data_IF_166652684822
#
_entry.id   IF_166652684822
#
_cell.length_a   1.000
_cell.length_b   1.000
_cell.length_c   1.000
_cell.angle_alpha   90.00
_cell.angle_beta   90.00
_cell.angle_gamma   90.00
#
_symmetry.space_group_name_H-M   'P 1'
#
loop_
_entity.id
_entity.type
_entity.pdbx_description
1 polymer ?
#
# COMPACT_ATOMS: atom_id res chain seq x y z
N UNK A 1 38.40 4.68 7.42
CA UNK A 1 38.60 5.40 8.44
C UNK A 1 37.22 5.76 9.27
N UNK A 2 37.19 5.64 10.57
CA UNK A 2 36.38 5.82 11.15
C UNK A 2 35.76 7.56 11.42
N UNK A 3 34.63 7.49 11.00
CA UNK A 3 34.36 8.97 11.16
C UNK A 3 33.67 9.74 12.46
N UNK A 4 32.32 8.56 12.55
CA UNK A 4 31.91 8.43 13.56
C UNK A 4 32.04 8.14 15.38
N UNK A 5 31.77 8.71 16.21
CA UNK A 5 31.92 8.63 17.51
C UNK A 5 29.86 8.53 17.92
N UNK A 6 29.94 7.43 18.73
CA UNK A 6 28.69 7.19 19.10
C UNK A 6 28.42 7.63 20.76
N UNK A 7 28.14 8.70 20.55
CA UNK A 7 27.89 9.55 22.16
C UNK A 7 26.76 9.80 22.77
N UNK A 8 26.35 9.56 23.97
CA UNK A 8 25.04 9.46 24.82
C UNK A 8 24.68 10.84 24.28
N UNK A 9 23.31 11.52 24.30
CA UNK A 9 22.95 12.55 23.97
C UNK A 9 23.05 13.93 25.38
N UNK A 10 22.89 13.13 26.25
CA UNK A 10 23.54 14.21 27.73
C UNK A 10 25.15 14.81 27.44
N UNK A 11 25.39 14.20 27.14
CA UNK A 11 26.93 14.63 26.46
C UNK A 11 26.94 15.74 25.00
N UNK A 12 26.32 15.06 23.65
CA UNK A 12 26.40 16.10 22.97
C UNK A 12 25.15 17.56 23.26
N UNK A 13 24.12 17.24 24.70
CA UNK A 13 23.81 18.80 24.71
C UNK A 13 24.94 19.40 25.57
N UNK A 14 26.29 18.66 26.18
CA UNK A 14 26.72 19.92 27.52
C UNK A 14 28.25 20.17 26.15
N UNK A 15 28.18 19.28 25.24
CA UNK A 15 29.40 20.02 24.10
C UNK A 15 28.96 21.03 23.00
N UNK A 16 27.45 20.80 22.93
CA UNK A 16 26.91 21.43 21.81
C UNK A 16 25.67 21.90 22.18
N UNK A 17 25.33 22.75 22.72
CA UNK A 17 24.37 23.60 23.93
C UNK A 17 23.53 24.63 22.76
N UNK A 18 24.13 24.96 21.31
CA UNK A 18 23.81 25.92 20.27
C UNK A 18 22.58 24.96 19.98
N UNK A 19 22.53 23.45 20.09
CA UNK A 19 21.85 23.07 19.41
C UNK A 19 19.94 23.20 19.35
N UNK A 20 19.92 22.72 20.58
CA UNK A 20 18.39 23.08 21.44
C UNK A 20 17.54 24.45 21.02
N UNK A 21 18.63 25.37 20.28
CA UNK A 21 17.97 26.57 19.81
C UNK A 21 16.83 25.86 18.51
N UNK A 22 17.24 24.51 17.78
CA UNK A 22 16.72 24.38 16.64
C UNK A 22 15.37 23.32 16.90
N UNK A 23 14.07 23.74 16.81
CA UNK A 23 12.94 23.31 16.81
C UNK A 23 12.94 21.64 16.91
N UNK A 24 13.49 20.84 15.94
CA UNK A 24 14.00 19.57 15.93
C UNK A 24 14.56 18.86 16.64
N UNK A 25 15.35 19.66 17.59
CA UNK A 25 16.08 19.06 18.80
C UNK A 25 15.70 18.50 20.02
N UNK A 26 15.26 17.41 20.35
CA UNK A 26 14.35 16.94 21.06
C UNK A 26 12.64 17.19 21.04
N UNK A 27 12.79 16.67 19.53
CA UNK A 27 11.08 16.92 19.26
C UNK A 27 10.32 15.80 19.83
N UNK A 28 10.99 14.63 20.02
CA UNK A 28 9.66 13.28 20.56
C UNK A 28 9.82 13.32 21.90
N UNK A 29 8.52 13.11 22.57
CA UNK A 29 8.44 12.59 23.98
C UNK A 29 9.56 11.41 24.15
N UNK A 30 9.60 10.57 23.76
CA UNK A 30 10.26 9.31 23.86
C UNK A 30 11.62 9.44 23.36
N UNK A 31 12.29 10.54 23.63
CA UNK A 31 13.84 10.89 23.62
C UNK A 31 14.52 10.95 25.10
N UNK A 32 15.32 9.80 25.12
CA UNK A 32 15.79 9.44 26.29
C UNK A 32 17.42 10.04 26.49
N UNK A 33 18.11 10.92 26.67
CA UNK A 33 19.26 11.60 27.33
C UNK A 33 20.21 10.37 27.40
N UNK A 34 19.86 8.97 27.08
CA UNK A 34 20.94 8.24 27.21
C UNK A 34 20.79 7.51 25.85
N UNK A 35 20.08 7.63 24.97
CA UNK A 35 20.19 7.26 23.49
C UNK A 35 21.45 8.11 23.08
N UNK A 36 21.63 8.14 21.71
CA UNK A 36 23.13 8.20 20.88
C UNK A 36 23.32 9.36 19.93
N UNK A 37 23.81 10.36 19.44
CA UNK A 37 23.85 10.72 18.40
C UNK A 37 25.13 9.83 17.55
N UNK A 38 25.55 10.05 16.29
CA UNK A 38 26.43 9.90 15.84
C UNK A 38 27.19 11.33 15.56
N UNK A 39 28.36 11.30 16.22
CA UNK A 39 29.11 12.46 16.15
C UNK A 39 30.47 12.45 15.60
N UNK A 40 30.62 13.47 14.28
CA UNK A 40 31.82 13.67 13.73
C UNK A 40 32.79 14.98 13.80
N UNK A 41 33.78 14.47 14.53
CA UNK A 41 34.23 16.49 14.80
C UNK A 41 35.42 16.65 13.82
N UNK A 42 34.62 16.80 12.80
CA UNK A 42 36.03 17.46 11.74
C UNK A 42 35.08 16.56 9.87
N UNK A 43 35.86 16.52 9.37
CA UNK A 43 34.76 15.95 7.43
C UNK A 43 34.55 14.32 7.55
N UNK A 44 33.48 14.22 6.96
CA UNK A 44 33.44 13.12 7.04
C UNK A 44 33.32 12.78 5.35
N UNK A 45 34.03 11.50 5.37
CA UNK A 45 33.91 10.75 3.49
C UNK A 45 32.94 9.54 3.88
N UNK A 46 32.08 9.35 2.54
CA UNK A 46 31.41 8.04 2.62
C UNK A 46 31.46 7.95 1.46
N UNK A 47 32.21 6.77 1.01
CA UNK A 47 32.20 5.61 -0.23
C UNK A 47 30.71 4.90 -0.48
N UNK A 48 29.93 5.77 -1.70
CA UNK A 48 29.05 5.16 -1.34
C UNK A 48 27.80 6.42 -0.41
N UNK A 49 26.46 5.66 -0.62
CA UNK A 49 25.70 6.55 0.18
C UNK A 49 25.23 6.61 1.53
N UNK A 50 24.85 7.70 1.61
CA UNK A 50 25.27 7.98 3.15
C UNK A 50 23.37 8.29 3.54
N UNK A 51 23.09 6.92 3.92
CA UNK A 51 21.80 6.49 5.05
C UNK A 51 21.36 7.50 6.26
N UNK A 52 20.65 8.38 6.34
CA UNK A 52 20.24 8.86 7.65
C UNK A 52 19.40 8.58 8.62
N UNK A 53 18.28 6.82 7.71
CA UNK A 53 17.67 6.52 8.65
C UNK A 53 18.54 5.44 8.98
N UNK A 54 18.64 5.80 10.38
CA UNK A 54 19.88 5.69 11.32
C UNK A 54 19.38 4.47 12.25
N UNK A 55 17.82 4.61 12.55
CA UNK A 55 17.16 3.49 13.31
C UNK A 55 16.77 2.77 12.45
N UNK A 56 16.86 2.01 11.25
CA UNK A 56 16.84 1.19 10.47
C UNK A 56 18.04 -0.42 10.69
N UNK A 57 17.30 -1.37 10.76
CA UNK A 57 18.48 -2.11 11.10
C UNK A 57 19.47 -2.63 10.11
N UNK A 58 19.25 -2.52 8.84
CA UNK A 58 20.54 -2.79 7.86
C UNK A 58 21.32 -1.75 7.55
N UNK A 59 20.43 -0.05 8.01
CA UNK A 59 21.55 1.28 8.07
C UNK A 59 22.34 0.93 9.49
N UNK A 60 22.25 0.29 9.81
CA UNK A 60 22.84 -0.19 11.93
C UNK A 60 24.20 -1.05 11.48
N UNK A 61 23.30 -2.19 10.34
CA UNK A 61 24.67 -3.06 9.69
C UNK A 61 25.57 -2.52 8.91
N UNK A 62 25.49 -1.30 7.92
CA UNK A 62 25.80 -0.64 7.05
C UNK A 62 27.08 0.29 7.45
N UNK A 63 26.57 0.77 8.93
CA UNK A 63 27.47 2.07 9.66
C UNK A 63 28.81 1.36 10.14
N UNK A 64 28.31 -0.09 10.80
CA UNK A 64 29.38 -0.76 11.64
C UNK A 64 29.87 -1.42 10.71
N UNK A 65 30.19 -1.51 9.46
CA UNK A 65 30.70 -1.85 8.38
C UNK A 65 31.76 -1.00 7.76
N UNK A 66 31.08 0.63 8.15
CA UNK A 66 32.04 1.46 7.06
C UNK A 66 32.55 2.61 8.27
N UNK A 67 31.21 2.81 8.93
CA UNK A 67 31.76 4.45 9.29
C UNK A 67 32.04 4.75 11.26
N UNK A 68 31.64 3.65 11.38
CA UNK A 68 32.04 3.28 12.84
C UNK A 68 33.18 2.16 13.79
N UNK A 69 33.77 3.14 14.74
CA UNK A 69 34.92 2.24 14.67
C UNK A 69 34.38 1.06 16.15
N UNK A 70 33.36 1.17 16.96
CA UNK A 70 32.61 0.36 17.85
C UNK A 70 31.07 -0.29 16.96
N UNK A 71 30.79 -1.46 17.10
CA UNK A 71 29.79 -2.34 16.56
C UNK A 71 28.15 -1.40 17.32
N UNK A 72 27.28 -0.89 16.77
CA UNK A 72 26.02 -1.16 17.58
C UNK A 72 25.44 -2.27 17.29
N UNK A 73 24.38 -1.95 18.34
CA UNK A 73 23.47 -3.29 18.33
C UNK A 73 21.94 -2.85 17.93
N UNK A 74 21.04 -3.75 17.66
CA UNK A 74 19.67 -3.31 16.38
C UNK A 74 18.97 -2.32 17.97
N UNK A 75 19.00 -2.94 19.34
CA UNK A 75 18.59 -2.08 20.23
C UNK A 75 19.30 -0.71 20.59
N UNK A 76 20.41 -0.22 19.48
CA UNK A 76 20.68 0.65 19.74
C UNK A 76 20.08 1.91 19.49
N UNK A 77 19.27 2.77 20.30
CA UNK A 77 18.85 3.55 19.62
C UNK A 77 19.91 4.98 18.96
N UNK A 78 19.54 5.67 17.94
CA UNK A 78 20.04 6.61 17.42
C UNK A 78 19.21 7.42 16.87
N UNK A 79 19.39 8.89 17.79
CA UNK A 79 18.80 9.93 16.96
C UNK A 79 18.72 10.88 16.85
N UNK A 80 20.44 11.45 16.23
CA UNK A 80 20.39 11.97 15.64
C UNK A 80 22.04 11.82 15.07
N UNK A 81 22.16 13.18 14.12
CA UNK A 81 23.48 12.79 13.35
C UNK A 81 24.24 14.32 13.48
N UNK A 82 25.68 14.20 14.14
CA UNK A 82 26.31 15.70 14.45
C UNK A 82 27.34 15.34 13.44
N UNK A 83 27.46 16.51 12.26
CA UNK A 83 29.17 16.67 11.58
C UNK A 83 29.61 18.25 11.76
N UNK A 84 30.83 18.43 12.50
CA UNK A 84 30.99 19.43 12.48
C UNK A 84 31.86 19.42 11.68
N UNK A 85 31.75 18.90 10.48
CA UNK A 85 32.70 19.68 9.48
C UNK A 85 32.18 19.18 8.13
N UNK A 86 32.95 19.11 7.05
CA UNK A 86 32.15 19.24 5.39
C UNK A 86 31.20 17.10 5.55
N UNK A 87 30.33 17.49 4.57
CA UNK A 87 30.03 15.91 4.18
C UNK A 87 30.27 15.40 3.05
N UNK A 88 31.39 14.70 2.29
CA UNK A 88 31.70 14.49 0.88
C UNK A 88 30.98 13.29 0.69
N UNK A 89 30.18 12.68 -0.04
CA UNK A 89 29.47 11.15 0.32
C UNK A 89 29.56 11.31 -1.79
N UNK A 90 30.15 10.47 -2.07
CA UNK A 90 30.50 9.42 -3.43
C UNK A 90 29.03 9.24 -4.03
N UNK A 91 28.21 8.93 -3.48
CA UNK A 91 26.38 8.69 -3.94
C UNK A 91 25.83 9.25 -3.07
N UNK A 92 24.41 9.35 -3.43
CA UNK A 92 23.42 9.82 -2.54
C UNK A 92 23.74 10.02 -1.14
N UNK A 93 23.03 11.23 -0.63
CA UNK A 93 22.19 11.48 0.81
C UNK A 93 20.65 11.30 1.03
N UNK A 94 20.64 10.16 1.79
CA UNK A 94 19.30 9.89 1.55
C UNK A 94 18.23 9.48 2.73
N UNK A 95 17.33 10.00 3.18
CA UNK A 95 16.44 9.42 4.31
C UNK A 95 15.02 9.37 3.79
N UNK A 96 14.61 7.68 3.52
CA UNK A 96 13.74 7.34 2.58
C UNK A 96 12.52 7.61 3.40
N UNK A 97 12.22 7.19 4.60
CA UNK A 97 11.04 7.30 5.28
C UNK A 97 10.36 8.67 5.99
N UNK A 98 9.94 9.03 5.20
CA UNK A 98 8.77 9.75 5.07
C UNK A 98 8.07 10.49 6.44
N UNK A 99 7.59 9.55 7.63
CA UNK A 99 6.97 10.20 8.86
C UNK A 99 7.97 10.54 10.12
N UNK A 100 9.23 9.55 9.72
CA UNK A 100 10.07 10.03 10.67
C UNK A 100 11.63 10.07 10.30
N UNK A 101 12.53 10.59 10.87
CA UNK A 101 13.47 10.47 11.11
C UNK A 101 14.24 10.83 12.09
N UNK A 102 16.10 11.04 12.31
CA UNK A 102 16.88 11.70 12.94
C UNK A 102 17.04 13.46 12.87
N UNK A 103 17.35 13.68 14.01
CA UNK A 103 18.49 15.23 13.85
C UNK A 103 19.49 15.33 13.38
N UNK A 104 19.62 15.62 11.95
CA UNK A 104 20.80 16.17 11.73
C UNK A 104 21.12 17.34 11.40
N UNK A 105 21.79 17.90 12.07
CA UNK A 105 22.94 18.78 11.84
C UNK A 105 24.70 18.61 11.05
N UNK A 106 24.65 19.49 10.36
CA UNK A 106 25.79 19.50 9.48
C UNK A 106 26.60 21.10 9.33
N UNK A 107 27.68 21.10 9.74
CA UNK A 107 27.69 22.41 10.13
C UNK A 107 29.06 23.30 9.24
N UNK A 108 29.35 22.08 8.06
CA UNK A 108 30.34 22.81 7.30
C UNK A 108 29.15 22.66 5.51
N UNK A 109 29.93 22.40 4.09
CA UNK A 109 29.08 21.86 2.92
C UNK A 109 28.74 20.46 2.93
N UNK A 110 28.05 20.18 2.13
CA UNK A 110 27.81 18.81 1.33
C UNK A 110 28.01 19.02 0.15
N UNK A 111 28.82 17.69 -0.47
CA UNK A 111 28.74 17.44 -1.55
C UNK A 111 28.35 15.94 -1.66
N UNK A 112 27.54 15.84 -2.89
CA UNK A 112 26.80 14.29 -2.93
C UNK A 112 26.37 14.39 -4.39
N UNK A 113 26.21 12.36 -4.99
CA UNK A 113 25.40 12.57 -5.92
C UNK A 113 24.03 13.16 -6.22
N UNK A 114 23.52 13.02 -5.18
CA UNK A 114 21.44 13.30 -4.86
C UNK A 114 21.74 13.60 -3.05
N UNK A 115 20.26 13.82 -2.90
CA UNK A 115 19.87 14.59 -1.92
C UNK A 115 18.88 14.03 -2.16
N UNK A 116 17.80 13.28 -1.07
CA UNK A 116 16.86 12.75 -0.93
C UNK A 116 16.64 13.40 0.69
N UNK A 117 15.20 14.12 1.21
CA UNK A 117 15.14 14.01 2.44
C UNK A 117 13.65 13.47 2.70
N UNK A 118 13.50 12.82 3.43
CA UNK A 118 11.95 12.95 4.12
C UNK A 118 11.34 13.36 5.29
N UNK A 119 10.91 12.59 6.39
CA UNK A 119 10.78 12.90 7.70
C UNK A 119 11.70 13.56 8.58
N UNK A 120 13.31 13.29 8.35
CA UNK A 120 14.41 13.63 8.82
C UNK A 120 14.30 15.23 9.49
N UNK A 121 14.12 15.97 10.54
CA UNK A 121 15.06 16.82 10.41
C UNK A 121 16.25 17.37 10.42
N UNK A 122 16.62 18.35 9.03
CA UNK A 122 18.02 18.22 8.63
C UNK A 122 18.13 19.83 8.85
N UNK A 123 19.43 20.25 8.78
CA UNK A 123 19.88 21.26 8.83
C UNK A 123 21.14 21.52 8.42
N UNK A 124 21.84 22.05 7.51
CA UNK A 124 23.02 22.33 6.69
C UNK A 124 23.34 23.97 6.87
N UNK A 125 24.49 24.16 7.57
CA UNK A 125 24.85 25.77 8.15
C UNK A 125 25.50 25.88 6.75
N UNK A 126 26.43 24.88 5.59
CA UNK A 126 26.74 25.38 4.53
C UNK A 126 26.26 24.66 3.07
N UNK A 127 26.73 25.41 1.80
CA UNK A 127 26.62 24.86 0.69
C UNK A 127 26.24 23.29 0.13
N UNK A 128 24.72 22.96 0.02
CA UNK A 128 24.72 21.79 -0.73
C UNK A 128 25.45 21.80 -1.97
N UNK A 129 25.89 20.73 -2.66
CA UNK A 129 26.18 20.91 -3.85
C UNK A 129 25.59 19.26 -4.28
N UNK A 130 24.52 19.48 -4.91
CA UNK A 130 24.36 17.82 -5.97
C UNK A 130 25.02 17.35 -7.03
N UNK A 131 25.13 16.38 -7.41
CA UNK A 131 25.36 15.95 -9.08
C UNK A 131 24.11 16.42 -9.79
N UNK A 132 22.71 15.81 -9.64
CA UNK A 132 21.32 15.61 -10.01
C UNK A 132 20.49 16.30 -9.35
N UNK A 133 20.18 15.80 -8.38
CA UNK A 133 18.96 15.78 -7.98
C UNK A 133 18.61 16.29 -6.19
N UNK A 134 18.21 17.45 -5.99
CA UNK A 134 18.13 17.58 -4.27
C UNK A 134 16.18 17.22 -4.22
N UNK A 135 16.07 16.37 -3.63
CA UNK A 135 14.15 16.24 -3.51
C UNK A 135 13.96 16.38 -2.04
N UNK A 136 13.31 16.91 -1.23
CA UNK A 136 12.74 17.24 -0.33
C UNK A 136 10.89 16.46 0.02
N UNK A 137 11.01 15.61 0.17
CA UNK A 137 9.03 15.01 0.03
C UNK A 137 8.60 14.77 1.43
N UNK A 138 7.27 15.39 1.36
CA UNK A 138 6.62 14.67 2.68
C UNK A 138 6.69 15.78 3.67
N UNK A 139 5.37 16.04 4.38
CA UNK A 139 5.18 17.17 5.23
C UNK A 139 5.73 17.28 7.13
N UNK A 140 6.21 15.92 7.29
CA UNK A 140 6.98 15.42 8.60
C UNK A 140 8.08 15.34 8.47
N UNK A 141 8.78 15.94 7.66
CA UNK A 141 9.99 16.27 7.78
C UNK A 141 10.87 18.17 7.21
N UNK A 142 12.08 18.00 8.00
CA UNK A 142 12.08 19.72 7.68
C UNK A 142 13.68 19.67 6.93
N UNK A 143 13.84 20.70 6.47
CA UNK A 143 15.48 21.11 5.60
C UNK A 143 15.76 22.68 6.22
N UNK A 144 16.59 23.12 6.52
CA UNK A 144 16.98 24.01 6.43
C UNK A 144 18.74 24.19 6.10
N UNK A 145 19.09 24.98 4.82
CA UNK A 145 20.03 25.14 4.10
C UNK A 145 20.14 26.56 4.69
N UNK A 146 20.82 27.18 5.28
CA UNK A 146 21.93 28.39 5.60
C UNK A 146 22.71 28.64 4.72
N UNK A 147 23.26 27.80 4.06
CA UNK A 147 24.58 28.09 2.55
C UNK A 147 23.03 28.39 1.05
N UNK A 148 23.98 28.19 0.33
CA UNK A 148 23.19 27.84 -1.14
C UNK A 148 22.98 26.35 -1.45
N UNK A 149 22.02 25.90 -2.08
CA UNK A 149 22.10 24.36 -3.10
C UNK A 149 22.07 25.05 -4.46
N UNK A 150 23.13 23.92 -4.72
CA UNK A 150 23.47 24.14 -5.86
C UNK A 150 23.23 22.61 -6.56
N UNK A 151 22.48 22.15 -7.50
CA UNK A 151 21.87 20.97 -7.72
C UNK A 151 21.22 20.91 -9.35
N UNK A 152 21.42 20.69 -10.31
CA UNK A 152 20.91 20.57 -11.64
C UNK A 152 19.06 20.50 -11.70
N UNK A 153 18.75 19.87 -10.85
CA UNK A 153 17.14 19.95 -10.40
C UNK A 153 16.80 19.71 -8.66
N UNK A 154 15.86 21.01 -8.35
CA UNK A 154 15.53 20.92 -7.07
C UNK A 154 14.34 21.21 -6.72
N UNK A 155 13.57 20.34 -6.12
CA UNK A 155 12.47 19.45 -5.87
C UNK A 155 11.72 19.68 -4.67
N UNK A 156 10.88 20.45 -4.05
CA UNK A 156 10.40 20.74 -2.76
C UNK A 156 8.83 20.49 -2.99
N UNK A 157 8.34 19.24 -2.16
CA UNK A 157 6.79 18.30 -2.38
C UNK A 157 6.50 18.13 -1.05
N UNK A 158 5.20 19.09 -0.54
CA UNK A 158 5.00 18.83 0.29
C UNK A 158 5.91 19.10 1.74
N UNK A 159 6.88 19.99 1.95
CA UNK A 159 7.84 19.25 2.93
C UNK A 159 8.39 20.68 3.70
N UNK A 160 8.60 20.73 4.34
CA UNK A 160 9.49 22.15 5.42
C UNK A 160 10.58 22.38 5.05
N UNK A 161 11.03 22.74 4.21
CA UNK A 161 12.24 23.44 3.22
C UNK A 161 12.05 25.08 3.32
N UNK A 162 13.21 24.98 3.89
CA UNK A 162 14.02 26.61 4.00
C UNK A 162 15.10 26.47 3.55
N UNK A 163 15.41 27.45 2.40
CA UNK A 163 16.56 27.38 1.32
C UNK A 163 16.59 29.21 1.20
N UNK A 164 18.31 29.65 1.75
CA UNK A 164 18.36 30.90 1.72
C UNK A 164 18.42 31.75 0.11
N UNK A 165 19.21 30.61 -0.47
CA UNK A 165 19.35 30.35 -2.40
C UNK A 165 19.54 29.46 -2.55
N UNK A 166 18.94 29.54 -4.32
CA UNK A 166 19.39 28.27 -4.85
C UNK A 166 19.83 28.90 -6.50
N UNK A 167 20.26 27.63 -6.93
CA UNK A 167 20.70 27.39 -8.19
C UNK A 167 20.55 26.37 -9.22
N UNK A 168 19.21 26.33 -10.12
CA UNK A 168 19.15 25.22 -10.93
C UNK A 168 19.15 24.98 -12.64
N UNK A 169 19.64 24.57 -12.64
CA UNK A 169 20.28 24.27 -14.49
C UNK A 169 18.74 24.10 -15.16
N UNK A 170 18.33 23.16 -14.48
CA UNK A 170 17.52 22.02 -15.52
C UNK A 170 15.57 22.57 -14.98
N UNK A 171 15.72 21.87 -13.35
CA UNK A 171 14.26 22.38 -12.86
C UNK A 171 14.64 22.58 -11.78
N UNK A 172 13.35 23.62 -11.08
CA UNK A 172 13.13 24.18 -9.95
C UNK A 172 11.67 23.90 -9.75
N UNK A 173 11.19 23.36 -8.28
CA UNK A 173 10.07 23.35 -8.33
C UNK A 173 9.51 23.46 -6.37
N UNK A 174 8.65 23.90 -5.66
CA UNK A 174 8.65 24.59 -4.56
C UNK A 174 6.88 24.76 -4.14
N UNK A 175 6.25 23.60 -4.23
CA UNK A 175 4.86 23.80 -3.65
C UNK A 175 4.77 25.16 -2.68
N UNK A 176 5.19 25.25 -1.62
CA UNK A 176 5.10 25.94 -0.25
C UNK A 176 5.64 27.37 -0.41
N UNK A 177 6.55 27.82 -1.17
CA UNK A 177 7.45 29.06 -1.74
C UNK A 177 6.56 29.70 -2.88
N UNK A 178 5.83 28.86 -4.09
CA UNK A 178 5.53 29.59 -5.04
C UNK A 178 5.80 30.19 -5.79
N UNK A 179 6.97 30.23 -5.92
CA UNK A 179 8.17 31.11 -6.78
C UNK A 179 8.91 30.32 -7.71
N UNK A 180 8.67 29.31 -8.45
CA UNK A 180 8.49 28.42 -9.36
C UNK A 180 8.22 28.85 -10.77
N UNK A 181 8.94 28.67 -12.09
CA UNK A 181 8.24 29.10 -12.99
C UNK A 181 6.82 27.82 -13.69
N UNK A 182 6.22 28.62 -13.97
CA UNK A 182 4.75 28.33 -14.21
C UNK A 182 4.83 26.99 -14.73
N UNK A 183 5.66 26.74 -16.01
CA UNK A 183 5.76 25.90 -16.94
C UNK A 183 6.44 24.38 -15.97
N UNK A 184 6.42 24.41 -14.47
CA UNK A 184 7.44 23.57 -13.73
C UNK A 184 5.88 22.91 -13.22
N UNK A 185 4.56 23.97 -12.97
CA UNK A 185 3.57 23.63 -12.31
C UNK A 185 3.39 21.75 -12.59
N UNK A 186 2.80 21.39 -11.42
CA UNK A 186 2.22 19.74 -11.38
C UNK A 186 0.90 20.11 -11.90
N UNK A 187 0.23 18.84 -12.99
CA UNK A 187 -1.12 18.75 -12.95
C UNK A 187 -1.93 17.43 -12.55
N UNK A 188 -3.14 17.35 -12.80
CA UNK A 188 -4.14 16.34 -12.56
C UNK A 188 -4.10 15.85 -14.23
N UNK A 189 -4.54 14.71 -14.06
CA UNK A 189 -4.64 14.01 -15.79
C UNK A 189 -6.64 14.42 -15.71
N UNK A 190 -7.44 14.65 -16.49
CA UNK A 190 -8.55 14.38 -16.37
C UNK A 190 -9.25 13.41 -17.02
N UNK A 191 -8.13 12.44 -17.65
CA UNK A 191 -8.61 10.85 -17.72
C UNK A 191 -8.29 9.89 -16.55
N UNK A 192 -7.12 9.70 -16.10
CA UNK A 192 -6.84 9.06 -15.21
C UNK A 192 -7.31 9.39 -13.48
N UNK A 193 -7.56 11.33 -13.73
CA UNK A 193 -7.26 11.83 -12.12
C UNK A 193 -6.28 11.75 -11.18
N UNK A 194 -5.04 11.13 -11.67
CA UNK A 194 -3.27 10.70 -11.38
C UNK A 194 -3.09 12.50 -11.70
N UNK A 195 -1.90 12.58 -10.33
CA UNK A 195 -1.11 14.06 -10.01
C UNK A 195 -0.07 13.52 -10.98
N UNK A 196 0.64 14.53 -11.47
CA UNK A 196 1.63 14.07 -12.24
C UNK A 196 2.84 15.58 -12.51
N UNK A 197 3.91 15.43 -12.08
CA UNK A 197 4.75 16.37 -11.93
C UNK A 197 4.41 17.04 -13.33
N UNK A 198 5.38 18.02 -13.58
CA UNK A 198 5.47 18.65 -15.15
C UNK A 198 5.81 17.80 -16.00
N UNK A 199 5.41 18.16 -17.35
CA UNK A 199 6.05 17.44 -18.23
C UNK A 199 7.66 17.87 -18.46
N UNK A 200 7.96 19.36 -18.06
CA UNK A 200 9.32 19.98 -17.89
C UNK A 200 10.41 19.05 -17.59
N UNK A 201 9.67 18.45 -16.27
CA UNK A 201 10.61 17.91 -15.36
C UNK A 201 11.19 16.28 -15.94
N UNK A 202 9.93 15.72 -16.61
CA UNK A 202 10.07 14.24 -17.58
C UNK A 202 11.25 14.63 -18.45
N UNK A 203 11.53 15.57 -19.36
CA UNK A 203 12.25 15.84 -20.48
C UNK A 203 13.74 15.81 -20.02
N UNK A 204 14.06 15.82 -18.86
CA UNK A 204 15.28 15.99 -18.23
C UNK A 204 15.63 14.56 -17.83
N UNK A 205 14.37 13.61 -17.24
CA UNK A 205 14.68 12.76 -16.38
C UNK A 205 14.81 11.24 -17.83
N UNK A 206 15.82 10.57 -16.98
CA UNK A 206 16.69 9.10 -18.35
C UNK A 206 15.86 8.17 -18.55
N UNK A 207 14.46 8.22 -17.84
CA UNK A 207 13.26 7.47 -18.32
C UNK A 207 12.12 8.49 -17.87
N UNK A 208 11.73 8.94 -19.05
CA UNK A 208 10.69 9.50 -19.80
C UNK A 208 9.17 9.51 -19.00
N UNK A 209 8.83 7.77 -18.77
CA UNK A 209 8.14 7.06 -18.29
C UNK A 209 7.54 7.48 -16.60
N UNK A 210 8.67 7.77 -15.74
CA UNK A 210 8.44 8.24 -14.63
C UNK A 210 7.63 9.73 -14.75
N UNK A 211 6.87 9.92 -13.76
CA UNK A 211 5.83 11.19 -14.24
C UNK A 211 5.15 11.31 -12.91
N UNK A 212 5.45 11.00 -11.80
CA UNK A 212 4.75 11.16 -10.28
C UNK A 212 6.10 11.17 -9.59
N UNK A 213 6.32 12.37 -7.99
CA UNK A 213 7.36 12.34 -7.13
C UNK A 213 7.50 11.03 -6.82
N UNK A 214 6.44 10.38 -6.72
CA UNK A 214 6.44 8.88 -5.81
C UNK A 214 7.42 8.30 -6.47
N UNK A 215 7.17 8.32 -8.03
CA UNK A 215 7.97 6.90 -8.79
C UNK A 215 9.33 7.30 -8.70
N UNK A 216 9.65 9.22 -9.17
CA UNK A 216 11.13 9.72 -8.69
C UNK A 216 11.85 9.41 -7.44
N UNK A 217 11.05 9.67 -6.46
CA UNK A 217 11.76 9.12 -4.96
C UNK A 217 12.08 7.67 -5.10
N UNK A 218 11.44 7.04 -5.14
CA UNK A 218 11.92 5.22 -5.29
C UNK A 218 13.12 4.97 -5.94
N UNK A 219 13.19 5.79 -7.05
CA UNK A 219 14.40 5.61 -8.09
C UNK A 219 15.45 6.52 -7.18
N UNK A 220 15.16 7.43 -6.53
CA UNK A 220 16.39 8.11 -5.60
C UNK A 220 16.91 7.38 -4.26
N UNK A 221 15.70 6.53 -3.65
CA UNK A 221 16.22 6.24 -2.65
C UNK A 221 16.77 4.86 -2.95
N UNK A 222 17.17 4.51 -3.63
CA UNK A 222 17.83 3.16 -4.54
C UNK A 222 19.27 3.80 -4.52
N UNK A 223 19.43 5.16 -4.32
CA UNK A 223 20.50 5.88 -4.97
C UNK A 223 21.17 6.02 -6.06
N UNK A 224 19.99 5.61 -7.77
CA UNK A 224 20.28 5.70 -8.68
C UNK A 224 20.40 7.28 -9.69
N UNK A 225 20.93 7.27 -10.67
CA UNK A 225 20.93 8.24 -11.51
C UNK A 225 20.18 9.00 -12.14
N UNK A 226 19.34 9.94 -12.46
CA UNK A 226 18.11 9.90 -12.69
C UNK A 226 17.98 10.44 -13.84
N UNK A 227 18.97 11.59 -14.27
CA UNK A 227 18.55 12.69 -14.90
C UNK A 227 19.44 11.99 -16.66
N UNK A 228 18.73 12.76 -17.64
CA UNK A 228 19.61 12.06 -18.93
C UNK A 228 21.10 12.23 -19.29
N UNK A 229 21.79 11.43 -19.27
CA UNK A 229 23.17 11.53 -19.82
C UNK A 229 24.57 11.31 -18.30
N UNK A 230 23.83 11.46 -17.30
CA UNK A 230 24.79 10.61 -16.10
C UNK A 230 24.17 9.50 -15.68
N UNK A 231 23.49 8.33 -16.16
CA UNK A 231 22.73 7.28 -15.68
C UNK A 231 24.51 6.92 -15.78
N UNK A 232 25.23 5.79 -15.57
CA UNK A 232 25.87 4.65 -15.30
C UNK A 232 24.75 3.65 -15.29
N UNK A 233 23.55 3.65 -15.11
CA UNK A 233 22.57 2.39 -14.65
C UNK A 233 22.28 1.84 -15.97
N UNK A 234 22.80 0.68 -16.33
CA UNK A 234 22.05 -0.02 -17.73
C UNK A 234 20.26 -0.66 -17.58
N UNK A 235 19.66 0.00 -17.83
CA UNK A 235 18.20 -0.24 -18.10
C UNK A 235 17.89 -0.67 -18.66
N UNK A 236 18.27 -2.30 -18.43
CA UNK A 236 17.71 -3.32 -19.66
C UNK A 236 16.92 -4.42 -19.09
N UNK A 237 16.52 -5.61 -19.53
CA UNK A 237 15.94 -6.40 -19.17
C UNK A 237 15.75 -6.52 -17.73
N UNK A 238 16.98 -7.43 -17.62
CA UNK A 238 16.87 -7.63 -15.89
C UNK A 238 16.73 -6.05 -15.03
N UNK A 239 17.53 -5.34 -15.38
CA UNK A 239 17.18 -4.09 -14.58
C UNK A 239 15.37 -4.09 -14.39
N UNK A 240 14.38 -3.89 -15.56
CA UNK A 240 13.01 -3.88 -15.51
C UNK A 240 12.68 -5.28 -14.95
N UNK A 241 12.93 -6.54 -14.80
CA UNK A 241 12.57 -7.58 -13.79
C UNK A 241 13.02 -7.48 -12.55
N UNK A 242 13.82 -6.68 -12.28
CA UNK A 242 14.12 -6.21 -10.63
C UNK A 242 13.05 -5.55 -10.05
N UNK A 243 12.89 -4.22 -10.94
CA UNK A 243 11.94 -2.90 -10.96
C UNK A 243 10.34 -3.61 -10.24
N UNK A 244 10.21 -4.31 -11.37
CA UNK A 244 8.72 -4.81 -11.23
C UNK A 244 8.25 -6.36 -10.53
N UNK A 245 9.66 -6.74 -9.90
CA UNK A 245 9.34 -7.87 -9.01
C UNK A 245 9.67 -7.34 -7.42
N UNK A 246 9.86 -6.05 -7.36
CA UNK A 246 9.61 -4.84 -5.76
C UNK A 246 7.89 -4.30 -6.28
N UNK A 247 7.58 -4.10 -7.19
CA UNK A 247 6.56 -2.94 -7.02
C UNK A 247 6.11 -3.17 -8.61
N UNK A 248 5.04 -3.75 -8.66
CA UNK A 248 4.33 -4.53 -9.90
C UNK A 248 4.25 -2.96 -10.50
N UNK A 249 3.35 -1.97 -10.25
CA UNK A 249 3.35 -0.62 -11.06
C UNK A 249 4.31 -0.03 -11.63
N UNK A 250 5.54 -0.56 -11.66
CA UNK A 250 6.75 0.01 -12.24
C UNK A 250 6.76 -0.91 -13.21
N UNK A 251 5.45 -1.73 -13.87
CA UNK A 251 5.34 -1.95 -15.28
C UNK A 251 4.54 -0.96 -16.11
N UNK A 252 4.60 0.32 -15.39
CA UNK A 252 3.99 1.07 -16.66
C UNK A 252 5.16 2.04 -16.82
N UNK A 253 5.90 1.77 -16.28
CA UNK A 253 7.65 2.74 -16.27
C UNK A 253 8.57 1.93 -16.99
N UNK A 254 8.46 0.59 -17.57
CA UNK A 254 9.01 -0.13 -18.66
C UNK A 254 8.53 0.24 -20.11
N UNK A 255 10.03 0.89 -20.70
CA UNK A 255 9.96 1.28 -22.28
C UNK A 255 9.78 -0.21 -22.84
N UNK A 256 8.65 0.15 -24.16
CA UNK A 256 7.80 -0.77 -25.06
C UNK A 256 9.66 -1.87 -25.41
N UNK A 257 10.09 -1.00 -25.89
CA UNK A 257 11.25 -2.45 -26.22
C UNK A 257 11.75 -3.69 -25.28
N UNK A 258 11.29 -3.44 -23.89
CA UNK A 258 11.80 -4.12 -22.52
C UNK A 258 10.80 -4.48 -22.29
N UNK A 259 9.39 -4.24 -22.95
CA UNK A 259 8.29 -4.46 -22.21
C UNK A 259 6.93 -6.25 -22.78
N UNK A 260 8.26 -6.82 -22.84
CA UNK A 260 7.99 -8.32 -23.36
C UNK A 260 6.78 -9.00 -22.95
N UNK A 261 6.72 -9.97 -23.73
CA UNK A 261 5.30 -10.76 -23.66
C UNK A 261 5.79 -11.60 -21.88
N UNK A 262 7.62 -12.11 -22.11
CA UNK A 262 7.56 -13.02 -20.77
C UNK A 262 7.88 -11.92 -19.24
N UNK A 263 7.62 -10.76 -19.53
CA UNK A 263 8.07 -10.05 -18.33
C UNK A 263 6.58 -9.72 -17.75
N UNK A 264 5.99 -9.43 -19.16
CA UNK A 264 4.19 -9.09 -18.52
C UNK A 264 3.56 -10.45 -17.66
N UNK A 265 3.96 -11.65 -18.06
CA UNK A 265 3.65 -12.65 -17.82
C UNK A 265 3.96 -13.20 -16.32
N UNK A 266 5.13 -13.02 -16.44
CA UNK A 266 6.19 -12.81 -14.52
C UNK A 266 5.39 -12.22 -14.28
N UNK A 267 5.22 -11.00 -14.29
CA UNK A 267 4.39 -9.87 -13.03
C UNK A 267 3.00 -10.16 -12.89
N UNK A 268 2.36 -10.67 -13.68
CA UNK A 268 1.33 -11.66 -13.77
C UNK A 268 0.66 -12.53 -12.87
N UNK A 269 1.68 -13.52 -12.89
CA UNK A 269 2.10 -14.74 -12.08
C UNK A 269 1.95 -14.23 -10.58
N UNK A 270 2.08 -13.09 -10.08
CA UNK A 270 2.29 -12.61 -8.98
C UNK A 270 0.83 -11.77 -8.23
N UNK A 271 0.81 -11.15 -9.24
CA UNK A 271 -0.71 -10.31 -9.23
C UNK A 271 -1.30 -10.14 -10.47
N UNK A 272 -2.51 -10.22 -10.70
CA UNK A 272 -3.59 -9.68 -11.15
C UNK A 272 -3.79 -8.24 -11.50
N UNK A 273 -3.29 -6.88 -10.39
CA UNK A 273 -3.81 -5.68 -10.03
C UNK A 273 -2.38 -5.50 -11.26
N UNK A 274 -1.78 -6.26 -11.83
CA UNK A 274 -0.47 -5.37 -13.20
C UNK A 274 -1.67 -5.45 -14.34
N UNK A 275 -2.56 -6.39 -14.38
CA UNK A 275 -2.58 -6.52 -16.03
C UNK A 275 -3.17 -4.98 -16.84
N UNK A 276 -3.70 -3.91 -16.00
CA UNK A 276 -3.61 -2.67 -17.14
C UNK A 276 -2.73 -2.42 -17.42
N UNK A 277 -1.47 -2.39 -17.02
CA UNK A 277 -0.28 -2.13 -17.29
C UNK A 277 0.40 -2.99 -18.56
N UNK A 278 -0.16 -3.46 -18.70
CA UNK A 278 -0.09 -5.01 -19.94
C UNK A 278 -0.11 -4.61 -21.23
N UNK A 279 0.46 -4.47 -22.18
CA UNK A 279 0.23 -4.30 -23.56
C UNK A 279 -0.92 -5.41 -24.28
N UNK A 280 -1.80 -4.23 -25.11
CA UNK A 280 -3.32 -5.28 -25.54
C UNK A 280 -3.24 -5.94 -26.23
N UNK A 281 -1.78 -6.39 -26.92
CA UNK A 281 -1.59 -7.65 -27.81
C UNK A 281 -0.91 -8.58 -27.37
N UNK A 282 -0.91 -8.33 -25.51
CA UNK A 282 -0.34 -9.56 -24.47
C UNK A 282 -1.41 -10.56 -23.85
N UNK A 283 -2.96 -9.21 -24.27
CA UNK A 283 -3.99 -9.58 -23.01
C UNK A 283 -5.12 -11.17 -24.38
N UNK A 284 -5.34 -12.07 -24.14
CA UNK A 284 -5.97 -12.95 -24.70
C UNK A 284 -6.71 -13.75 -23.17
N UNK A 285 -8.31 -14.30 -23.90
CA UNK A 285 -9.11 -14.94 -23.37
C UNK A 285 -8.21 -16.14 -22.48
N UNK A 286 -7.62 -16.66 -23.06
CA UNK A 286 -7.10 -18.07 -22.44
C UNK A 286 -6.10 -17.08 -21.29
N UNK A 287 -5.55 -16.30 -21.15
CA UNK A 287 -4.81 -15.53 -19.84
C UNK A 287 -5.77 -14.92 -18.91
N UNK A 288 -6.60 -14.00 -19.42
CA UNK A 288 -8.08 -13.67 -18.38
C UNK A 288 -8.18 -15.02 -17.66
N UNK A 289 -9.08 -15.99 -18.38
CA UNK A 289 -9.39 -17.29 -18.04
C UNK A 289 -8.16 -17.83 -17.07
N UNK A 290 -6.97 -17.73 -17.14
CA UNK A 290 -6.06 -18.37 -16.58
C UNK A 290 -6.25 -17.62 -15.01
N UNK A 291 -5.90 -16.23 -15.44
CA UNK A 291 -6.11 -15.15 -13.90
C UNK A 291 -7.48 -15.37 -13.38
N UNK A 292 -8.59 -15.60 -13.50
CA UNK A 292 -9.77 -15.58 -12.90
C UNK A 292 -9.77 -17.09 -12.28
N UNK A 293 -9.12 -18.32 -13.07
CA UNK A 293 -9.03 -19.39 -12.24
C UNK A 293 -8.48 -19.60 -10.93
N UNK A 294 -7.16 -18.77 -11.07
CA UNK A 294 -6.57 -18.73 -10.27
C UNK A 294 -6.82 -17.75 -8.63
N UNK A 295 -7.79 -16.63 -9.45
CA UNK A 295 -8.31 -15.77 -8.25
C UNK A 295 -9.59 -15.46 -9.02
N UNK A 296 -10.71 -15.63 -8.22
CA UNK A 296 -12.01 -14.92 -8.52
C UNK A 296 -11.78 -13.27 -8.96
N UNK A 297 -11.61 -12.90 -8.18
CA UNK A 297 -11.01 -11.05 -8.16
C UNK A 297 -10.77 -10.76 -9.35
N UNK A 298 -9.78 -11.41 -9.77
CA UNK A 298 -9.33 -11.07 -11.15
C UNK A 298 -10.45 -10.43 -12.33
N UNK A 299 -11.55 -11.09 -12.31
CA UNK A 299 -12.65 -10.58 -13.23
C UNK A 299 -12.39 -9.01 -13.08
N UNK A 300 -12.13 -8.11 -12.02
CA UNK A 300 -12.30 -6.67 -11.86
C UNK A 300 -11.08 -5.98 -12.66
N UNK A 301 -10.52 -6.73 -13.22
CA UNK A 301 -9.31 -6.12 -13.69
C UNK A 301 -8.86 -6.65 -15.35
N UNK A 302 -9.91 -7.66 -15.63
CA UNK A 302 -10.53 -7.88 -17.18
C UNK A 302 -11.06 -7.37 -18.03
N UNK A 303 -10.33 -6.60 -18.85
CA UNK A 303 -11.18 -5.64 -19.95
C UNK A 303 -12.88 -6.48 -20.78
N UNK A 304 -13.15 -4.88 -20.71
CA UNK A 304 -14.48 -5.45 -20.79
C UNK A 304 -14.91 -6.72 -22.18
N UNK A 305 -14.31 -6.76 -22.99
CA UNK A 305 -14.40 -7.46 -24.24
C UNK A 305 -14.12 -8.66 -24.20
N UNK A 306 -13.87 -9.44 -23.25
CA UNK A 306 -13.14 -10.17 -22.41
C UNK A 306 -14.05 -10.88 -21.34
N UNK A 307 -15.01 -9.93 -21.17
CA UNK A 307 -15.91 -10.22 -19.89
C UNK A 307 -17.11 -11.11 -20.42
N UNK A 308 -17.27 -12.85 -20.01
CA UNK A 308 -18.18 -13.19 -20.78
C UNK A 308 -19.38 -13.84 -19.51
N UNK A 309 -20.26 -14.28 -19.87
CA UNK A 309 -21.16 -15.46 -19.13
C UNK A 309 -20.40 -16.13 -18.01
N UNK A 310 -19.58 -16.85 -19.13
CA UNK A 310 -18.85 -18.66 -18.91
C UNK A 310 -17.82 -17.96 -17.68
N UNK A 311 -16.96 -16.75 -18.09
CA UNK A 311 -15.77 -16.00 -17.60
C UNK A 311 -16.50 -15.69 -15.96
N UNK A 312 -17.53 -15.26 -15.88
CA UNK A 312 -17.76 -14.53 -14.91
C UNK A 312 -18.52 -15.18 -13.83
N UNK A 313 -18.93 -17.02 -14.16
CA UNK A 313 -19.46 -18.02 -13.20
C UNK A 313 -17.92 -18.61 -13.01
N UNK A 314 -17.12 -18.68 -13.14
CA UNK A 314 -15.34 -19.23 -13.39
C UNK A 314 -15.50 -18.14 -12.16
N UNK A 315 -15.74 -17.04 -12.32
CA UNK A 315 -15.06 -15.77 -11.13
C UNK A 315 -15.73 -16.40 -9.78
N UNK A 316 -17.18 -16.71 -10.47
CA UNK A 316 -18.22 -16.79 -8.86
C UNK A 316 -17.49 -17.98 -8.15
N UNK A 317 -17.34 -19.54 -9.11
CA UNK A 317 -16.86 -20.08 -8.77
C UNK A 317 -15.39 -20.54 -7.88
N UNK A 318 -14.65 -19.31 -8.33
CA UNK A 318 -13.13 -19.21 -7.89
C UNK A 318 -13.07 -18.17 -6.65
N UNK A 319 -14.59 -17.52 -6.01
CA UNK A 319 -14.79 -16.38 -4.81
C UNK A 319 -14.30 -15.37 -5.79
N UNK A 320 -15.51 -14.65 -5.78
CA UNK A 320 -15.50 -13.01 -6.18
C UNK A 320 -16.41 -12.28 -5.71
N UNK A 321 -17.21 -11.00 -5.83
CA UNK A 321 -18.66 -10.35 -5.68
C UNK A 321 -18.96 -10.27 -6.33
N UNK A 322 -20.58 -9.76 -6.61
CA UNK A 322 -21.46 -9.34 -7.42
C UNK A 322 -21.12 -8.15 -8.20
N UNK A 323 -20.97 -7.20 -6.79
CA UNK A 323 -20.35 -5.62 -7.75
C UNK A 323 -19.25 -5.78 -8.63
N UNK A 324 -18.28 -6.86 -8.95
CA UNK A 324 -17.72 -6.81 -9.77
C UNK A 324 -17.77 -7.28 -11.42
N UNK A 325 -19.31 -8.32 -11.28
CA UNK A 325 -20.04 -8.56 -12.41
C UNK A 325 -20.88 -7.71 -13.25
N UNK A 326 -20.85 -7.41 -14.44
CA UNK A 326 -21.57 -7.18 -14.87
C UNK A 326 -23.09 -6.84 -14.90
N UNK A 327 -24.11 -6.07 -14.37
CA UNK A 327 -25.44 -6.27 -14.07
C UNK A 327 -26.18 -7.18 -15.53
N UNK A 328 -26.20 -6.89 -16.34
CA UNK A 328 -26.38 -7.81 -17.40
C UNK A 328 -25.85 -9.70 -17.71
N UNK A 329 -25.00 -9.69 -16.60
CA UNK A 329 -24.66 -11.14 -17.06
C UNK A 329 -25.24 -11.56 -15.12
N UNK A 330 -25.60 -10.84 -14.58
CA UNK A 330 -25.71 -11.46 -13.27
C UNK A 330 -26.87 -12.64 -13.33
N UNK A 331 -26.97 -13.95 -12.95
CA UNK A 331 -28.57 -14.60 -12.83
C UNK A 331 -27.91 -15.09 -11.54
N UNK A 332 -29.22 -15.86 -11.24
CA UNK A 332 -29.95 -16.54 -9.91
C UNK A 332 -28.22 -17.70 -9.78
N UNK A 333 -27.93 -18.48 -10.54
CA UNK A 333 -27.35 -19.30 -10.45
C UNK A 333 -25.56 -18.61 -10.16
N UNK A 334 -25.51 -17.34 -10.71
CA UNK A 334 -23.81 -16.99 -10.33
C UNK A 334 -24.57 -16.25 -8.85
N UNK A 335 -25.31 -15.56 -8.33
CA UNK A 335 -25.25 -15.19 -7.40
C UNK A 335 -25.17 -16.33 -5.97
N UNK A 336 -25.62 -17.90 -6.47
CA UNK A 336 -25.80 -18.73 -5.34
C UNK A 336 -24.33 -19.15 -5.59
N UNK A 337 -23.48 -19.12 -6.60
CA UNK A 337 -22.18 -19.59 -6.94
C UNK A 337 -21.11 -18.55 -6.24
N UNK A 338 -21.61 -17.49 -6.05
CA UNK A 338 -21.01 -16.27 -5.45
C UNK A 338 -21.24 -16.60 -3.79
N UNK A 339 -22.18 -16.58 -3.48
CA UNK A 339 -22.34 -17.24 -2.08
C UNK A 339 -21.59 -18.07 -1.19
N UNK A 340 -21.59 -19.41 -2.37
CA UNK A 340 -20.96 -20.40 -1.79
C UNK A 340 -19.48 -20.27 -1.99
N UNK A 341 -19.17 -19.83 -2.37
CA UNK A 341 -17.54 -19.74 -3.35
C UNK A 341 -16.61 -18.45 -2.68
N UNK A 342 -17.49 -17.39 -1.86
CA UNK A 342 -17.07 -16.30 -2.23
C UNK A 342 -16.39 -16.22 -0.36
N UNK A 343 -14.82 -15.50 -0.33
CA UNK A 343 -14.02 -15.16 0.80
C UNK A 343 -14.70 -14.34 1.64
N UNK A 344 -15.21 -13.09 0.77
CA UNK A 344 -15.77 -11.72 2.00
C UNK A 344 -16.96 -11.68 1.81
N UNK A 345 -17.34 -12.79 2.50
CA UNK A 345 -19.16 -12.96 3.29
C UNK A 345 -19.82 -12.16 2.72
N UNK A 346 -20.23 -12.40 1.13
CA UNK A 346 -21.20 -11.30 0.23
C UNK A 346 -22.43 -12.00 1.09
N UNK A 347 -23.43 -10.87 1.05
CA UNK A 347 -25.04 -10.76 1.19
C UNK A 347 -25.59 -10.20 0.68
N UNK A 348 -27.27 -10.45 0.86
CA UNK A 348 -28.60 -10.45 0.39
C UNK A 348 -28.28 -8.98 -0.38
N UNK A 349 -27.63 -7.69 0.56
CA UNK A 349 -27.65 -6.63 0.20
C UNK A 349 -26.97 -6.29 -1.27
N UNK A 350 -25.82 -6.86 -1.65
CA UNK A 350 -25.39 -6.85 -2.51
C UNK A 350 -25.76 -7.32 -4.06
N UNK A 351 -27.42 -8.36 -4.06
CA UNK A 351 -28.12 -8.49 -5.04
C UNK A 351 -29.40 -8.00 -5.75
N UNK A 352 -29.19 -7.40 -6.78
CA UNK A 352 -30.24 -6.71 -7.06
C UNK A 352 -31.40 -7.30 -6.89
N UNK A 353 -32.38 -6.17 -7.03
CA UNK A 353 -33.48 -6.53 -6.60
C UNK A 353 -34.44 -7.13 -7.30
N UNK A 354 -34.46 -7.18 -8.22
CA UNK A 354 -35.44 -7.84 -9.74
C UNK A 354 -34.61 -9.85 -9.02
N UNK A 355 -33.92 -9.66 -8.32
CA UNK A 355 -33.27 -11.15 -8.84
C UNK A 355 -33.72 -11.31 -7.00
N UNK A 356 -33.97 -11.19 -5.85
CA UNK A 356 -34.71 -11.18 -4.51
C UNK A 356 -36.10 -11.72 -4.61
N UNK A 357 -36.10 -13.09 -4.76
CA UNK A 357 -37.26 -14.30 -5.03
C UNK A 357 -37.13 -14.95 -4.15
N UNK A 358 -38.35 -15.62 -3.57
CA UNK A 358 -38.54 -16.63 -2.19
C UNK A 358 -37.89 -17.83 -2.04
N UNK A 359 -37.40 -18.37 -3.70
CA UNK A 359 -36.65 -19.17 -4.26
C UNK A 359 -35.37 -19.06 -3.87
N UNK A 360 -34.37 -17.72 -4.44
CA UNK A 360 -33.45 -17.05 -4.23
C UNK A 360 -32.67 -17.27 -2.23
N UNK A 361 -33.77 -16.36 -1.21
CA UNK A 361 -33.62 -16.30 -0.11
C UNK A 361 -33.62 -17.68 0.65
N UNK A 362 -34.52 -18.79 0.37
CA UNK A 362 -34.45 -20.29 0.47
C UNK A 362 -33.38 -20.67 0.54
N UNK A 363 -32.73 -20.81 -0.86
CA UNK A 363 -31.44 -20.95 -1.20
C UNK A 363 -30.40 -20.35 -0.26
N UNK A 364 -30.26 -19.07 -0.18
CA UNK A 364 -29.47 -18.16 0.59
C UNK A 364 -29.65 -18.46 2.33
N UNK A 365 -30.62 -19.11 2.88
CA UNK A 365 -30.40 -19.32 4.06
C UNK A 365 -29.82 -20.84 4.11
N UNK A 366 -30.10 -21.78 3.47
CA UNK A 366 -29.76 -22.57 2.94
C UNK A 366 -28.55 -23.07 3.43
N UNK A 367 -27.75 -21.90 2.84
CA UNK A 367 -26.41 -21.52 2.47
C UNK A 367 -25.63 -21.11 4.41
N UNK A 368 -26.51 -21.03 5.13
CA UNK A 368 -26.06 -20.55 6.68
C UNK A 368 -25.86 -19.01 6.53
N UNK A 369 -26.35 -18.42 5.78
CA UNK A 369 -26.43 -17.07 5.42
C UNK A 369 -27.65 -16.63 5.80
N UNK A 370 -27.96 -15.65 6.95
CA UNK A 370 -29.38 -14.98 7.55
C UNK A 370 -29.26 -13.66 8.11
N UNK A 371 -28.19 -13.34 8.88
CA UNK A 371 -28.67 -12.03 8.58
C UNK A 371 -29.01 -10.56 8.45
N UNK A 372 -29.40 -10.68 7.33
CA UNK A 372 -30.29 -9.55 6.56
C UNK A 372 -31.95 -10.21 5.87
N UNK A 373 -31.66 -11.60 6.26
CA UNK A 373 -33.41 -12.03 6.04
C UNK A 373 -34.77 -11.21 6.45
N UNK A 374 -34.82 -10.74 7.27
CA UNK A 374 -36.09 -9.37 7.89
C UNK A 374 -35.86 -8.67 7.20
N UNK A 375 -34.62 -8.09 6.73
CA UNK A 375 -34.57 -7.01 5.67
C UNK A 375 -35.24 -6.82 4.73
N UNK A 376 -34.54 -7.99 3.78
CA UNK A 376 -34.53 -8.57 2.44
C UNK A 376 -36.12 -9.40 2.21
N UNK A 377 -36.87 -9.62 3.52
CA UNK A 377 -38.20 -10.04 2.74
C UNK A 377 -39.29 -9.00 3.14
N UNK A 378 -39.20 -7.48 3.87
CA UNK A 378 -40.01 -6.58 4.65
C UNK A 378 -39.50 -5.96 3.34
N UNK A 379 -38.36 -5.74 2.60
CA UNK A 379 -38.17 -4.86 1.54
C UNK A 379 -39.07 -5.21 0.36
N UNK A 380 -39.20 -6.97 -0.05
CA UNK A 380 -39.31 -6.97 -1.13
C UNK A 380 -40.87 -7.68 -0.93
N UNK A 381 -41.49 -7.19 0.12
CA UNK A 381 -42.87 -7.58 0.13
C UNK A 381 -42.60 -9.72 0.26
N UNK A 382 -42.07 -10.47 0.90
CA UNK A 382 -42.05 -11.57 1.32
C UNK A 382 -42.24 -11.98 2.20
N UNK A 383 -43.06 -13.27 1.83
CA UNK A 383 -43.08 -13.25 3.69
C UNK A 383 -42.21 -14.02 4.41
N UNK A 384 -41.13 -13.62 5.60
CA UNK A 384 -40.29 -14.55 6.09
C UNK A 384 -40.84 -15.72 6.37
N UNK A 385 -41.82 -16.30 7.14
CA UNK A 385 -42.39 -17.57 7.64
C UNK A 385 -42.45 -18.89 6.30
N UNK A 386 -42.46 -18.30 5.17
CA UNK A 386 -42.84 -18.94 4.17
C UNK A 386 -41.46 -19.52 3.66
N UNK A 387 -40.51 -18.76 3.50
CA UNK A 387 -39.28 -18.88 3.28
C UNK A 387 -38.55 -19.47 4.33
N UNK A 388 -38.44 -19.63 5.56
CA UNK A 388 -37.95 -20.67 6.49
C UNK A 388 -39.09 -22.06 6.60
N UNK A 389 -40.71 -21.81 6.60
CA UNK A 389 -40.89 -23.40 6.24
C UNK A 389 -40.59 -24.25 4.82
N UNK A 390 -39.79 -22.86 4.20
CA UNK A 390 -39.53 -24.15 2.54
C UNK A 390 -38.28 -24.24 3.33
N UNK A 391 -37.42 -23.46 3.61
CA UNK A 391 -36.11 -23.91 4.56
C UNK A 391 -35.98 -25.21 5.45
N UNK A 392 -37.11 -25.29 5.84
CA UNK A 392 -37.25 -26.78 6.25
C UNK A 392 -37.91 -27.87 6.00
N UNK A 393 -38.66 -27.36 4.80
CA UNK A 393 -39.45 -28.60 3.74
C UNK A 393 -38.50 -29.52 3.60
N UNK A 394 -37.16 -28.53 2.60
CA UNK A 394 -35.79 -28.89 2.06
C UNK A 394 -35.24 -29.91 2.23
N UNK A 395 -35.06 -30.20 4.22
CA UNK A 395 -34.06 -31.21 4.35
C UNK A 395 -33.94 -31.09 6.06
N UNK A 396 -34.01 -32.05 6.68
CA UNK A 396 -33.74 -32.05 8.63
C UNK A 396 -32.47 -31.02 8.23
N UNK A 397 -31.41 -31.52 7.55
CA UNK A 397 -29.90 -30.63 7.32
C UNK A 397 -29.67 -29.36 8.56
N UNK A 398 -31.27 -28.31 7.14
CA UNK A 398 -31.12 -27.16 7.23
C UNK A 398 -31.93 -26.49 8.48
N UNK A 399 -32.65 -27.51 9.34
CA UNK A 399 -33.28 -27.01 10.19
C UNK A 399 -32.06 -26.63 11.82
N UNK A 400 -30.72 -27.32 11.44
CA UNK A 400 -30.07 -26.38 12.39
C UNK A 400 -29.80 -25.02 12.37
N UNK A 401 -29.68 -24.31 11.25
CA UNK A 401 -29.81 -22.83 10.72
C UNK A 401 -30.68 -22.28 10.72
N UNK A 402 -32.01 -23.05 10.77
CA UNK A 402 -33.32 -21.81 11.07
C UNK A 402 -33.17 -21.85 12.71
N UNK A 403 -32.87 -23.18 13.49
CA UNK A 403 -33.07 -22.94 15.25
C UNK A 403 -31.73 -22.15 15.29
N UNK A 404 -30.59 -22.44 14.79
CA UNK A 404 -29.32 -21.38 15.25
C UNK A 404 -29.72 -19.71 14.84
N UNK A 405 -30.39 -19.33 14.21
CA UNK A 405 -30.16 -18.23 13.33
C UNK A 405 -31.28 -17.20 13.68
N UNK A 406 -33.00 -18.22 13.05
CA UNK A 406 -34.24 -17.65 12.93
C UNK A 406 -35.21 -18.64 13.81
N UNK A 407 -35.14 -18.80 15.40
CA UNK A 407 -35.19 -19.86 16.13
C UNK A 407 -36.93 -18.63 16.74
N UNK A 408 -37.92 -19.51 16.52
CA UNK A 408 -39.19 -18.95 16.63
C UNK A 408 -40.18 -19.91 16.85
N UNK A 409 -41.13 -19.48 17.55
CA UNK A 409 -42.46 -21.04 17.53
C UNK A 409 -43.19 -21.21 16.37
N UNK A 410 -43.18 -20.41 15.63
CA UNK A 410 -43.84 -20.92 13.67
C UNK A 410 -43.05 -22.03 13.68
N UNK A 411 -41.34 -21.66 13.31
CA UNK A 411 -40.68 -22.56 12.84
C UNK A 411 -40.74 -23.58 13.23
N UNK A 412 -41.01 -23.87 14.95
CA UNK A 412 -40.61 -25.00 15.69
C UNK A 412 -41.86 -25.94 15.53
N UNK A 413 -42.86 -25.08 15.33
CA UNK A 413 -43.88 -26.02 15.20
C UNK A 413 -43.92 -26.61 13.96
N UNK A 414 -43.94 -26.07 13.08
CA UNK A 414 -43.99 -26.38 11.49
C UNK A 414 -42.71 -27.67 11.22
N UNK A 415 -41.15 -27.63 11.61
CA UNK A 415 -40.91 -28.55 12.09
C UNK A 415 -40.57 -29.99 12.69
N UNK A 416 -41.55 -29.80 13.94
CA UNK A 416 -41.86 -30.79 14.59
C UNK A 416 -43.41 -31.48 14.13
N UNK A 417 -44.22 -30.38 13.48
CA UNK A 417 -44.85 -31.36 12.25
C UNK A 417 -44.53 -32.46 11.35
N UNK A 418 -43.40 -31.80 10.84
CA UNK A 418 -42.24 -32.17 9.86
C UNK A 418 -41.64 -34.08 10.37
N UNK A 419 -41.29 -33.45 11.33
CA UNK A 419 -39.60 -34.41 11.68
C UNK A 419 -39.83 -35.23 12.89
N UNK A 420 -40.97 -34.77 14.37
CA UNK A 420 -41.24 -36.06 15.14
C UNK A 420 -41.92 -36.99 14.98
N UNK A 421 -42.24 -37.46 13.82
CA UNK A 421 -42.82 -38.80 13.35
C UNK A 421 -41.89 -39.28 11.94
N UNK A 422 -41.17 -38.53 12.12
CA UNK A 422 -40.16 -39.35 10.73
C UNK A 422 -39.29 -39.87 10.47
N UNK A 423 -38.69 -40.91 9.31
CA UNK A 423 -37.66 -41.26 9.52
C UNK A 423 -36.06 -40.82 10.16
N UNK A 424 -36.32 -39.31 10.19
CA UNK A 424 -35.33 -38.60 10.79
C UNK A 424 -35.52 -37.59 12.00
N UNK A 425 -36.30 -38.78 12.47
CA UNK A 425 -36.59 -38.22 14.29
C UNK A 425 -35.86 -38.58 15.41
N UNK A 426 -34.72 -39.16 14.67
CA UNK A 426 -33.01 -39.35 15.31
C UNK A 426 -32.43 -38.29 15.70
N UNK A 427 -32.35 -37.57 14.20
CA UNK A 427 -31.49 -35.79 14.34
C UNK A 427 -32.44 -34.97 14.68
N UNK A 428 -33.52 -35.19 14.63
CA UNK A 428 -34.71 -34.28 15.04
C UNK A 428 -34.17 -34.14 16.73
N UNK A 429 -34.50 -35.30 17.45
CA UNK A 429 -34.05 -35.08 18.94
C UNK A 429 -32.46 -34.64 19.13
N UNK A 430 -31.93 -34.70 18.40
CA UNK A 430 -30.13 -34.08 18.90
C UNK A 430 -30.53 -32.95 18.54
N UNK A 431 -31.14 -31.89 17.69
CA UNK A 431 -31.42 -30.52 17.98
C UNK A 431 -32.24 -30.14 18.75
N UNK A 432 -33.39 -31.05 19.05
CA UNK A 432 -34.14 -30.30 20.16
C UNK A 432 -33.35 -30.32 21.61
N UNK A 433 -32.07 -31.45 21.71
CA UNK A 433 -31.16 -31.34 22.85
C UNK A 433 -30.45 -30.18 22.63
N UNK A 434 -29.76 -30.41 21.63
CA UNK A 434 -29.16 -28.84 21.13
C UNK A 434 -28.92 -27.64 21.41
N UNK A 435 -30.77 -27.26 20.88
CA UNK A 435 -30.76 -26.10 21.08
C UNK A 435 -32.05 -25.52 22.44
N UNK A 436 -32.20 -26.65 23.24
CA UNK A 436 -32.70 -26.65 24.58
C UNK A 436 -33.30 -25.35 25.02
N UNK A 437 -31.75 -24.77 25.31
CA UNK A 437 -31.65 -22.91 26.09
C UNK A 437 -32.48 -21.89 25.40
N UNK A 438 -32.29 -22.29 23.68
CA UNK A 438 -33.11 -21.18 23.14
C UNK A 438 -34.58 -21.50 23.05
N UNK A 439 -34.80 -22.55 22.79
CA UNK A 439 -36.27 -23.09 22.70
C UNK A 439 -36.87 -22.74 24.38
N UNK A 440 -36.53 -22.83 25.16
CA UNK A 440 -37.24 -22.31 26.50
C UNK A 440 -37.38 -21.07 26.36
N UNK A 441 -36.46 -20.18 25.74
CA UNK A 441 -36.84 -18.89 26.12
C UNK A 441 -38.05 -18.47 25.16
N UNK A 442 -38.81 -18.89 24.10
CA UNK A 442 -39.54 -19.07 23.59
C UNK A 442 -40.85 -19.84 23.76
N UNK A 443 -40.68 -20.61 25.12
CA UNK A 443 -41.80 -20.78 25.82
C UNK A 443 -42.01 -22.62 24.92
N UNK A 444 -40.79 -23.05 24.95
CA UNK A 444 -41.35 -24.70 24.21
C UNK A 444 -40.57 -25.20 25.43
N UNK A 445 -41.21 -26.82 26.21
CA UNK A 445 -40.17 -27.11 26.46
C UNK A 445 -39.89 -28.63 26.24
N UNK A 446 -38.35 -29.19 26.11
CA UNK A 446 -38.21 -30.22 25.12
C UNK A 446 -37.02 -31.33 25.69
#
# INVERSE_FOLDING_TARGET
MDFFSLVPIKEVIIRYPFLKQYEGFNLYDDWEEEDYFLVADGDVHVSGHFYLDVFEDDVKKWLNKTLLPKQVTADTRIEGILVNGNVICDGAVINSEGDYGPFVYMAGNVSCQSMLLGGAYVIVKGNVTAEEVVMTDYNHGHFACEGAVYAPVFIANDHNTYVLQHANELFYYNDRADDHPEENNCYEDEESGDYFFSKELARHLDNPLTQTFEELKMDLEEGEFVLKGQTLTIKDAAYWRKKTTQNYRNLKRVPEACKTEELCLQVLQNTFYALPFIPEKYITEALCRQLVAKDGFAVKEIPERFISPELCMLAASKGTMLQFIPAQLITTELIIAVFTNSRSEPDINDVPVNFITEDLLVQYVMLGKGLWLDKACKENNISKSIVINSVIDAGIEHVDVILANHCSREAFDHAQSRYHQSADQGEWKKYLSKYRNKLGRIGIEV
#
